data_IF_233882448382
#
_entry.id   IF_233882448382
#
_cell.length_a   1.000
_cell.length_b   1.000
_cell.length_c   1.000
_cell.angle_alpha   90.00
_cell.angle_beta   90.00
_cell.angle_gamma   90.00
#
_symmetry.space_group_name_H-M   'P 1'
#
loop_
_entity.id
_entity.type
_entity.pdbx_description
1 polymer ?
#
# COMPACT_ATOMS: atom_id res chain seq x y z
N UNK A 1 -8.40 -7.67 -9.62
CA UNK A 1 -8.64 -8.45 -11.29
C UNK A 1 -7.89 -6.97 -12.19
N UNK A 2 -7.65 -7.26 -13.70
CA UNK A 2 -6.82 -6.60 -14.63
C UNK A 2 -8.68 -5.84 -15.26
N UNK A 3 -8.82 -4.51 -15.53
CA UNK A 3 -9.90 -4.01 -16.16
C UNK A 3 -10.11 -4.57 -17.53
N UNK A 4 -10.92 -4.44 -18.20
CA UNK A 4 -11.44 -4.74 -19.48
C UNK A 4 -11.16 -3.09 -20.14
N UNK A 5 -10.51 -3.11 -21.06
CA UNK A 5 -9.91 -1.79 -22.03
C UNK A 5 -11.13 -1.84 -23.23
N UNK A 6 -11.34 -0.55 -23.86
CA UNK A 6 -12.05 -0.64 -25.12
C UNK A 6 -11.27 0.57 -25.71
N UNK A 7 -10.75 0.29 -26.92
CA UNK A 7 -9.87 0.85 -27.66
C UNK A 7 -11.05 1.20 -29.15
N UNK A 8 -10.50 2.52 -29.76
CA UNK A 8 -11.22 2.97 -31.20
C UNK A 8 -10.27 2.13 -32.49
N UNK A 9 -10.80 2.11 -33.58
CA UNK A 9 -10.07 1.21 -34.43
C UNK A 9 -8.59 2.19 -34.72
N UNK A 10 -8.43 3.47 -33.90
CA UNK A 10 -7.21 4.13 -34.38
C UNK A 10 -6.29 4.20 -33.14
N UNK A 11 -6.65 3.15 -32.39
CA UNK A 11 -5.91 2.95 -31.20
C UNK A 11 -6.43 3.86 -30.19
N UNK A 12 -7.26 4.66 -29.99
CA UNK A 12 -7.32 5.44 -28.61
C UNK A 12 -8.19 4.79 -27.67
N UNK A 13 -7.81 4.80 -26.60
CA UNK A 13 -8.75 4.24 -25.25
C UNK A 13 -9.65 5.07 -25.25
N UNK A 14 -10.89 4.34 -25.25
CA UNK A 14 -12.45 4.75 -25.02
C UNK A 14 -12.86 4.86 -24.21
N UNK A 15 -12.64 3.84 -23.47
CA UNK A 15 -13.27 3.65 -21.96
C UNK A 15 -12.62 2.27 -21.22
N UNK A 16 -12.81 2.17 -19.65
CA UNK A 16 -12.41 1.05 -19.39
C UNK A 16 -13.33 0.24 -18.28
N UNK A 17 -13.82 -1.19 -18.40
CA UNK A 17 -14.60 -1.43 -17.92
C UNK A 17 -14.32 -2.81 -16.55
N UNK A 18 -14.37 -2.66 -15.17
CA UNK A 18 -13.96 -2.86 -14.45
C UNK A 18 -14.26 -2.25 -13.06
N UNK A 19 -14.35 -3.18 -12.08
CA UNK A 19 -14.54 -2.31 -10.23
C UNK A 19 -13.36 -1.91 -10.46
N UNK A 20 -12.05 -2.39 -10.52
CA UNK A 20 -11.49 -1.98 -10.41
C UNK A 20 -10.37 -0.99 -11.61
N UNK A 21 -9.49 0.13 -11.08
CA UNK A 21 -8.53 1.18 -12.29
C UNK A 21 -7.19 0.25 -11.92
N UNK A 22 -6.52 -0.49 -12.19
CA UNK A 22 -5.16 -0.90 -11.87
C UNK A 22 -3.96 -0.46 -12.85
N UNK A 23 -3.25 -0.15 -13.13
CA UNK A 23 -2.05 -0.21 -14.09
C UNK A 23 -1.14 -0.70 -12.59
N UNK A 24 -0.27 -1.56 -13.70
CA UNK A 24 1.08 -2.49 -13.06
C UNK A 24 2.08 -1.78 -12.92
N UNK A 25 2.76 -1.51 -12.11
CA UNK A 25 4.00 -0.63 -13.15
C UNK A 25 5.24 -1.17 -11.82
N UNK A 26 5.86 -1.81 -12.24
CA UNK A 26 7.25 -2.33 -11.52
C UNK A 26 7.55 -1.33 -10.65
N UNK A 27 8.37 -1.40 -10.11
CA UNK A 27 9.09 -0.89 -8.71
C UNK A 27 10.03 0.38 -9.23
N UNK A 28 11.32 0.11 -10.12
CA UNK A 28 12.02 0.61 -10.93
C UNK A 28 11.64 1.85 -11.95
N UNK A 29 10.49 1.54 -12.34
CA UNK A 29 9.59 2.59 -13.26
C UNK A 29 8.79 3.64 -12.31
N UNK A 30 9.15 3.48 -10.74
CA UNK A 30 7.96 4.21 -10.23
C UNK A 30 9.55 5.29 -9.97
N UNK A 31 8.93 7.15 -9.86
CA UNK A 31 9.36 7.96 -9.74
C UNK A 31 10.53 7.97 -8.29
N UNK A 32 11.86 8.05 -8.14
CA UNK A 32 12.22 7.93 -6.88
C UNK A 32 11.46 8.64 -5.63
N UNK A 33 11.19 10.23 -6.07
CA UNK A 33 10.34 11.16 -5.66
C UNK A 33 8.88 10.65 -5.03
N UNK A 34 8.42 9.81 -5.65
CA UNK A 34 6.95 9.14 -5.25
C UNK A 34 7.52 8.54 -4.23
N UNK A 35 8.23 7.31 -4.46
CA UNK A 35 8.57 6.10 -3.38
C UNK A 35 9.25 6.84 -1.95
N UNK A 36 10.06 7.98 -1.91
CA UNK A 36 10.66 8.76 -0.99
C UNK A 36 8.99 9.70 -0.04
N UNK A 37 8.36 9.87 -0.84
CA UNK A 37 6.88 10.76 -0.32
C UNK A 37 6.13 9.33 0.07
N UNK A 38 6.18 8.17 0.17
CA UNK A 38 4.88 7.14 0.26
C UNK A 38 5.64 6.88 1.74
N UNK A 39 7.15 6.70 1.76
CA UNK A 39 8.23 6.06 2.84
C UNK A 39 8.04 6.98 3.87
N UNK A 40 8.32 8.24 3.27
CA UNK A 40 7.98 9.36 4.91
C UNK A 40 6.70 9.65 4.78
N UNK A 41 5.70 9.18 4.88
CA UNK A 41 4.17 9.55 5.37
C UNK A 41 3.95 8.32 5.79
N UNK A 42 4.16 7.03 5.31
CA UNK A 42 3.54 5.84 5.76
C UNK A 42 4.81 4.81 6.89
N UNK A 43 5.71 4.76 6.30
CA UNK A 43 6.73 4.13 7.25
C UNK A 43 8.31 4.44 6.61
N UNK A 44 8.85 5.46 7.28
CA UNK A 44 10.23 6.20 6.98
C UNK A 44 11.19 5.13 7.36
N UNK A 45 11.36 4.07 7.85
CA UNK A 45 12.14 3.03 8.16
C UNK A 45 11.86 1.29 7.27
N UNK A 46 11.04 1.60 6.49
CA UNK A 46 10.67 0.52 5.93
C UNK A 46 11.81 -0.33 5.65
N UNK A 47 12.76 0.02 5.23
CA UNK A 47 14.08 -0.73 4.49
C UNK A 47 14.56 -0.82 6.13
N UNK A 48 14.57 -0.20 7.24
CA UNK A 48 15.50 -0.92 8.14
C UNK A 48 14.64 -1.74 9.16
N UNK A 49 13.50 -2.12 9.32
CA UNK A 49 13.14 -3.24 10.01
C UNK A 49 12.25 -4.26 9.23
N UNK A 50 12.05 -5.70 10.00
CA UNK A 50 11.89 -7.10 9.56
C UNK A 50 10.12 -6.96 9.83
N UNK A 51 9.38 -5.72 8.86
CA UNK A 51 7.99 -5.49 8.59
C UNK A 51 7.21 -4.84 9.82
N UNK A 52 7.71 -5.03 11.12
CA UNK A 52 7.37 -4.52 12.68
C UNK A 52 8.33 -3.46 13.06
N UNK A 53 7.45 -2.39 12.86
CA UNK A 53 8.82 -0.72 13.31
C UNK A 53 8.45 -0.89 14.69
N UNK A 54 8.94 -1.91 16.20
CA UNK A 54 9.22 -1.97 17.36
C UNK A 54 9.03 -0.15 17.74
N UNK A 55 10.43 0.23 17.37
CA UNK A 55 10.48 1.53 18.20
C UNK A 55 9.49 2.53 17.09
N UNK A 56 8.62 2.09 15.94
CA UNK A 56 7.80 2.85 15.72
C UNK A 56 6.73 3.08 16.66
N UNK A 57 6.35 1.33 17.07
CA UNK A 57 5.41 1.49 17.91
C UNK A 57 5.30 2.00 19.06
N UNK A 58 6.51 1.63 19.94
CA UNK A 58 6.80 2.98 21.35
C UNK A 58 6.84 4.22 21.35
N UNK A 59 7.19 4.69 19.66
CA UNK A 59 6.99 6.21 19.83
C UNK A 59 5.87 6.59 19.42
N UNK A 60 4.64 5.79 18.75
CA UNK A 60 3.34 6.07 18.46
C UNK A 60 2.31 6.05 19.97
N UNK A 61 2.60 4.70 20.68
CA UNK A 61 2.95 4.49 22.06
C UNK A 61 3.16 6.26 22.95
N UNK A 62 4.14 6.76 22.87
CA UNK A 62 4.43 7.37 23.70
C UNK A 62 3.74 8.83 22.89
N UNK A 63 3.63 9.00 21.97
CA UNK A 63 2.50 9.94 21.24
C UNK A 63 1.12 10.61 21.56
N UNK A 64 0.77 9.22 21.37
CA UNK A 64 -0.48 8.92 21.68
C UNK A 64 -1.30 9.09 23.48
N UNK A 65 -0.01 9.10 24.34
CA UNK A 65 -0.20 9.34 25.78
C UNK A 65 -0.24 10.71 25.79
N UNK A 66 0.32 11.62 25.07
CA UNK A 66 0.73 13.17 25.10
C UNK A 66 -0.71 13.65 24.74
N UNK A 67 -1.56 13.08 24.17
CA UNK A 67 -2.48 13.78 23.44
C UNK A 67 -2.75 14.26 22.39
N UNK A 68 -1.27 14.24 21.91
CA UNK A 68 -1.33 14.73 20.04
C UNK A 68 -1.73 13.73 19.34
N UNK A 69 -1.65 14.01 17.95
CA UNK A 69 -2.73 13.05 16.97
C UNK A 69 -2.53 12.17 17.04
N UNK A 70 -3.49 10.76 16.64
CA UNK A 70 -3.47 9.27 16.47
C UNK A 70 -2.22 8.78 15.86
N UNK A 71 -1.20 9.08 16.18
CA UNK A 71 -0.04 8.18 15.63
C UNK A 71 -0.09 6.43 15.20
N UNK A 72 -0.60 6.46 13.88
CA UNK A 72 -0.83 5.05 13.53
C UNK A 72 0.77 4.23 13.09
N UNK A 73 0.89 2.67 14.26
CA UNK A 73 1.60 2.37 14.34
C UNK A 73 1.99 1.02 13.25
N UNK A 74 0.95 0.96 12.29
CA UNK A 74 1.07 0.10 11.31
C UNK A 74 2.38 -0.05 10.21
N UNK A 75 2.77 -0.68 9.92
CA UNK A 75 3.83 -0.33 8.86
C UNK A 75 3.46 -0.33 7.67
N UNK A 76 4.33 -0.22 5.86
CA UNK A 76 3.80 -0.72 4.97
C UNK A 76 3.32 -2.36 5.21
N UNK A 77 4.14 -3.39 5.28
CA UNK A 77 4.03 -4.49 5.33
C UNK A 77 2.96 -5.06 5.82
N UNK A 78 2.69 -4.81 7.58
CA UNK A 78 1.26 -4.50 7.87
C UNK A 78 0.13 -4.50 6.76
N UNK A 79 0.14 -3.70 6.53
CA UNK A 79 -0.96 -2.55 5.48
C UNK A 79 -1.10 -3.84 4.03
N UNK A 80 0.21 -4.47 3.32
CA UNK A 80 0.09 -5.39 2.63
C UNK A 80 -0.70 -6.35 2.83
N UNK A 81 -0.17 -6.77 4.04
CA UNK A 81 -0.84 -8.50 4.55
C UNK A 81 -2.23 -7.91 4.77
N UNK A 82 -3.14 -7.10 5.49
CA UNK A 82 -4.22 -6.51 5.99
C UNK A 82 -5.23 -6.89 5.00
N UNK A 83 -4.41 -5.95 3.48
CA UNK A 83 -5.34 -5.89 2.34
C UNK A 83 -5.80 -7.19 1.63
N UNK A 84 -4.57 -8.56 1.47
CA UNK A 84 -4.37 -9.11 0.43
C UNK A 84 -5.19 -10.41 1.32
N UNK A 85 -5.05 -10.74 2.74
CA UNK A 85 -5.68 -11.54 3.51
C UNK A 85 -6.96 -11.65 4.52
N UNK A 86 -7.29 -10.61 5.13
CA UNK A 86 -8.41 -10.66 6.07
C UNK A 86 -9.52 -10.04 5.78
N UNK A 87 -10.28 -10.62 6.67
CA UNK A 87 -11.65 -9.37 6.56
C UNK A 87 -11.75 -8.38 7.27
N UNK A 88 -12.88 -7.83 6.83
CA UNK A 88 -12.81 -6.40 7.37
C UNK A 88 -13.29 -6.00 9.03
N UNK A 89 -13.83 -7.12 9.53
CA UNK A 89 -13.82 -7.58 10.84
C UNK A 89 -12.59 -7.08 11.51
N UNK A 90 -13.11 -5.98 12.47
CA UNK A 90 -12.14 -5.43 13.40
C UNK A 90 -11.67 -6.44 14.72
N UNK A 91 -11.17 -7.31 14.79
CA UNK A 91 -10.68 -8.37 16.08
C UNK A 91 -9.25 -7.97 16.67
N UNK A 92 -9.49 -8.21 17.84
CA UNK A 92 -7.43 -8.84 17.86
C UNK A 92 -6.68 -9.74 17.67
N UNK A 93 -8.15 -10.89 17.78
CA UNK A 93 -7.63 -12.01 16.57
C UNK A 93 -6.81 -11.58 14.99
N UNK A 94 -7.52 -10.41 14.53
CA UNK A 94 -7.41 -10.23 12.96
C UNK A 94 -6.17 -9.30 13.11
N UNK A 95 -5.79 -8.45 14.22
CA UNK A 95 -4.49 -8.09 13.96
C UNK A 95 -3.20 -8.95 14.56
N UNK A 96 -3.65 -10.02 15.08
CA UNK A 96 -2.50 -11.16 15.60
C UNK A 96 -2.26 -11.93 13.97
N UNK A 97 -2.87 -12.05 13.43
CA UNK A 97 -2.88 -12.77 11.78
C UNK A 97 -2.60 -11.91 10.82
N UNK A 98 -2.60 -10.20 11.07
CA UNK A 98 -1.99 -9.19 10.04
C UNK A 98 -0.37 -9.58 10.71
N UNK A 99 0.03 -9.52 11.54
CA UNK A 99 1.36 -10.05 12.53
C UNK A 99 2.25 -11.16 11.59
N UNK A 100 1.35 -12.16 11.66
CA UNK A 100 1.77 -13.89 11.67
C UNK A 100 2.10 -13.19 9.67
N UNK A 101 1.07 -12.69 9.35
CA UNK A 101 1.45 -12.84 7.27
C UNK A 101 2.31 -11.38 7.55
N UNK A 102 2.57 -10.42 8.19
CA UNK A 102 3.74 -9.51 7.75
C UNK A 102 5.04 -10.23 7.94
N UNK A 103 5.42 -11.18 9.16
CA UNK A 103 6.63 -11.76 8.80
C UNK A 103 6.26 -12.75 7.60
N UNK A 104 5.67 -13.93 7.45
CA UNK A 104 5.21 -14.37 6.27
C UNK A 104 6.00 -13.71 5.02
N UNK A 105 5.45 -12.80 5.01
CA UNK A 105 5.54 -11.83 3.42
C UNK A 105 7.30 -10.99 3.37
N UNK A 106 7.61 -11.04 4.32
CA UNK A 106 9.40 -10.15 4.78
C UNK A 106 10.28 -11.24 4.75
N UNK A 107 9.68 -12.79 4.86
CA UNK A 107 10.75 -13.87 4.87
C UNK A 107 10.10 -14.40 2.87
N UNK A 108 9.23 -14.14 3.02
CA UNK A 108 9.28 -14.15 0.94
C UNK A 108 9.86 -13.32 0.08
N UNK A 109 9.19 -12.15 -0.12
CA UNK A 109 9.64 -10.89 -0.33
C UNK A 109 10.65 -10.07 -0.01
N UNK A 110 11.09 -9.39 -1.14
CA UNK A 110 11.92 -8.10 -0.68
C UNK A 110 11.87 -6.80 -0.68
N UNK A 111 12.13 -6.08 -0.02
CA UNK A 111 11.52 -4.57 0.58
C UNK A 111 10.61 -3.82 -0.56
N UNK A 112 11.57 -4.02 -1.65
CA UNK A 112 11.31 -3.62 -3.06
C UNK A 112 9.88 -4.15 -3.50
N UNK A 113 9.92 -5.54 -3.42
CA UNK A 113 8.48 -5.99 -3.93
C UNK A 113 7.61 -6.09 -3.02
N UNK A 114 7.60 -5.64 -1.78
CA UNK A 114 6.54 -5.08 -0.91
C UNK A 114 6.08 -4.13 -0.87
N UNK A 115 7.02 -3.14 -1.56
CA UNK A 115 6.57 -1.77 -1.86
C UNK A 115 6.04 -1.70 -2.88
N UNK A 116 6.38 -2.29 -4.24
CA UNK A 116 5.65 -2.79 -5.51
C UNK A 116 4.08 -2.99 -4.94
N UNK A 117 4.16 -4.06 -4.23
CA UNK A 117 2.88 -4.52 -4.04
C UNK A 117 1.95 -3.43 -3.29
N UNK A 118 2.54 -2.94 -2.08
CA UNK A 118 1.81 -1.62 -1.40
C UNK A 118 1.50 -0.63 -2.97
N UNK A 119 2.36 0.25 -3.60
CA UNK A 119 1.99 1.03 -4.55
C UNK A 119 1.47 0.71 -5.14
N UNK A 120 1.18 -0.66 -6.11
CA UNK A 120 0.34 -0.76 -6.62
C UNK A 120 -1.32 -1.30 -6.69
N UNK A 121 -1.33 -1.81 -4.94
CA UNK A 121 -2.44 -2.26 -4.87
C UNK A 121 -3.67 -1.34 -3.77
N UNK A 122 -2.82 -0.18 -3.50
CA UNK A 122 -3.45 0.37 -2.13
C UNK A 122 -4.84 1.22 -2.75
N UNK A 123 -6.22 1.30 -2.38
CA UNK A 123 -6.83 1.93 -2.47
C UNK A 123 -6.75 4.07 -2.15
N UNK A 124 -6.78 4.42 -3.38
CA UNK A 124 -6.47 6.16 -3.24
C UNK A 124 -8.04 7.13 -3.01
N UNK A 125 -9.05 6.36 -3.14
CA UNK A 125 -10.07 6.82 -4.32
C UNK A 125 -10.67 6.54 -5.42
N UNK A 126 -11.70 6.87 -5.49
CA UNK A 126 -12.12 6.90 -7.13
C UNK A 126 -11.89 5.59 -8.07
N UNK A 127 -12.48 4.77 -7.04
CA UNK A 127 -12.17 3.77 -7.96
C UNK A 127 -10.78 3.01 -8.37
N UNK A 128 -9.51 3.97 -7.86
CA UNK A 128 -8.31 3.95 -8.37
C UNK A 128 -7.11 3.34 -7.27
N UNK A 129 -6.71 2.18 -7.77
CA UNK A 129 -6.13 0.94 -6.90
C UNK A 129 -4.79 1.15 -7.68
N UNK A 130 -3.63 1.67 -6.72
CA UNK A 130 -2.17 2.18 -6.77
C UNK A 130 -2.08 3.41 -7.15
N UNK A 131 -0.61 4.18 -7.22
CA UNK A 131 -0.59 5.07 -6.90
C UNK A 131 -0.38 5.45 -8.98
N UNK A 132 -0.40 4.69 -9.45
CA UNK A 132 -0.43 5.43 -11.10
C UNK A 132 -1.95 5.27 -11.85
N UNK A 133 -2.67 4.84 -11.33
CA UNK A 133 -4.20 4.74 -11.53
C UNK A 133 -4.87 5.88 -10.99
N UNK A 134 -4.47 6.07 -9.54
CA UNK A 134 -4.68 7.61 -8.99
C UNK A 134 -4.00 8.85 -9.94
N UNK A 135 -3.18 8.76 -10.33
CA UNK A 135 -1.84 9.89 -11.07
C UNK A 135 -2.75 9.96 -12.10
N UNK A 136 -3.25 8.96 -12.75
CA UNK A 136 -4.06 9.07 -14.25
C UNK A 136 -5.90 9.63 -13.66
N UNK A 137 -6.32 9.37 -12.95
CA UNK A 137 -7.58 9.70 -12.26
C UNK A 137 -7.54 11.44 -11.09
N UNK A 138 -6.66 11.38 -10.78
CA UNK A 138 -7.01 13.04 -10.17
C UNK A 138 -6.15 14.52 -11.36
N UNK A 139 -4.99 13.60 -11.63
CA UNK A 139 -4.80 15.10 -13.10
C UNK A 139 -4.21 14.78 -14.15
N UNK A 140 -5.17 13.17 -14.85
CA UNK A 140 -5.01 13.32 -16.26
C UNK A 140 -3.68 12.06 -17.17
#
# INVERSE_FOLDING_TARGET
KLPLRIYSAEGKLLGEFGEERRRLVPIDEIPKVMKDAVLAIEDARFYSHGGIDYIGVVRAALSNLGGSINQGASTITMQVARNVYLSSERTYTRKIYEMLLTLKLEHTLTKDQILEIYMNQIFLGHRAYGFAAASETYFG
#
